data_IF_755919465418
#
_entry.id   IF_755919465418
#
_cell.length_a   1.000
_cell.length_b   1.000
_cell.length_c   1.000
_cell.angle_alpha   90.00
_cell.angle_beta   90.00
_cell.angle_gamma   90.00
#
_symmetry.space_group_name_H-M   'P 1'
#
loop_
_entity.id
_entity.type
_entity.pdbx_description
1 polymer ?
#
# COMPACT_ATOMS: atom_id res chain seq x y z
N UNK A 1 0.60 -15.08 -8.26
CA UNK A 1 0.42 -13.38 -8.56
C UNK A 1 -0.34 -12.96 -8.31
N UNK A 2 -0.73 -11.77 -7.75
CA UNK A 2 -2.05 -10.96 -7.05
C UNK A 2 -2.00 -9.84 -8.46
N UNK A 3 -2.86 -9.33 -9.42
CA UNK A 3 -2.66 -8.25 -9.99
C UNK A 3 -2.91 -6.77 -9.11
N UNK A 4 -3.17 -5.96 -9.38
CA UNK A 4 -3.57 -5.17 -8.10
C UNK A 4 -3.81 -3.51 -8.95
N UNK A 5 -4.35 -3.23 -9.49
CA UNK A 5 -4.65 -1.68 -8.96
C UNK A 5 -3.91 -0.78 -8.19
N UNK A 6 -2.76 -0.49 -7.87
CA UNK A 6 -2.24 0.28 -6.71
C UNK A 6 -2.51 1.97 -6.31
N UNK A 7 -3.38 2.23 -5.75
CA UNK A 7 -3.32 3.77 -5.57
C UNK A 7 -2.65 4.37 -4.84
N UNK A 8 -1.49 4.86 -4.31
CA UNK A 8 -0.52 5.72 -3.82
C UNK A 8 -0.95 7.42 -3.51
N UNK A 9 -0.76 7.31 -2.12
CA UNK A 9 -0.66 9.05 -1.86
C UNK A 9 0.42 9.24 -0.98
N UNK A 10 0.66 10.28 -0.93
CA UNK A 10 1.45 11.44 0.58
C UNK A 10 0.81 11.67 1.49
N UNK A 11 -0.89 11.97 1.47
CA UNK A 11 -1.45 12.73 2.24
C UNK A 11 -3.11 11.98 2.51
N UNK A 12 -3.81 11.51 3.19
CA UNK A 12 -4.41 10.74 3.52
C UNK A 12 -6.18 11.87 2.59
N UNK A 13 -5.63 12.62 2.91
CA UNK A 13 -7.17 13.76 2.70
C UNK A 13 -6.48 14.22 1.31
N UNK A 14 -5.90 13.96 0.72
CA UNK A 14 -5.46 14.48 -0.85
C UNK A 14 -6.21 13.48 -1.70
N UNK A 15 -7.01 14.44 -2.78
CA UNK A 15 -7.81 14.14 -3.98
C UNK A 15 -6.85 13.40 -5.03
N UNK A 16 -5.73 13.67 -4.75
CA UNK A 16 -4.41 13.22 -5.86
C UNK A 16 -3.85 11.63 -5.63
N UNK A 17 -4.52 10.73 -6.05
CA UNK A 17 -4.09 9.25 -5.86
C UNK A 17 -3.39 9.09 -7.47
N UNK A 18 -1.79 8.92 -7.17
CA UNK A 18 -1.22 7.71 -8.00
C UNK A 18 -1.23 7.08 -8.16
N UNK A 19 -1.94 6.26 -9.68
CA UNK A 19 -2.32 5.06 -9.67
C UNK A 19 -1.94 3.96 -11.03
N UNK A 20 -1.11 2.99 -10.50
CA UNK A 20 -0.62 2.06 -11.14
C UNK A 20 -1.05 0.71 -11.10
N UNK A 21 -0.84 -0.07 -11.99
CA UNK A 21 -1.12 -1.57 -12.40
C UNK A 21 0.16 -1.81 -11.42
N UNK A 22 0.06 -3.16 -10.85
CA UNK A 22 1.09 -3.97 -9.73
C UNK A 22 0.95 -5.33 -10.08
N UNK A 23 2.42 -6.17 -9.59
CA UNK A 23 2.08 -7.50 -9.57
C UNK A 23 1.89 -7.89 -8.00
N UNK A 24 2.02 -8.56 -7.12
CA UNK A 24 2.30 -8.94 -6.05
C UNK A 24 2.41 -10.76 -6.17
N UNK A 25 3.05 -10.95 -4.93
CA UNK A 25 2.92 -12.96 -4.28
C UNK A 25 1.73 -13.15 -4.20
N UNK A 26 1.28 -12.17 -3.41
CA UNK A 26 -0.58 -12.19 -3.12
C UNK A 26 -0.92 -10.61 -2.54
N UNK A 27 -1.83 -10.74 -2.73
CA UNK A 27 -2.98 -9.75 -2.48
C UNK A 27 -2.21 -9.10 -1.22
N UNK A 28 -1.56 -7.29 -0.90
CA UNK A 28 -1.60 -7.12 0.37
C UNK A 28 -2.64 -6.63 1.27
N UNK A 29 -2.48 -6.84 2.30
CA UNK A 29 -3.89 -6.59 3.76
C UNK A 29 -3.42 -5.59 3.90
N UNK A 30 -4.57 -5.02 4.56
CA UNK A 30 -4.55 -3.42 5.64
C UNK A 30 -3.54 -3.82 6.71
N UNK A 31 -2.71 -2.31 6.78
CA UNK A 31 -1.55 -1.82 7.76
C UNK A 31 -0.35 -2.81 7.13
N UNK A 32 -0.06 -3.07 5.98
CA UNK A 32 0.89 -3.64 5.38
C UNK A 32 1.55 -2.65 4.71
N UNK A 33 2.43 -2.89 4.47
CA UNK A 33 3.69 -2.01 3.99
C UNK A 33 4.35 -2.67 2.54
N UNK A 34 4.04 -1.19 1.65
CA UNK A 34 4.41 -1.90 -0.32
C UNK A 34 5.33 0.00 -0.60
N UNK A 35 6.00 -0.36 -1.53
CA UNK A 35 6.97 0.15 -2.19
C UNK A 35 6.62 -0.37 -3.86
N UNK A 36 6.43 1.10 -4.57
CA UNK A 36 6.64 1.06 -5.58
C UNK A 36 8.02 0.53 -6.67
N UNK A 37 9.28 0.86 -5.69
CA UNK A 37 10.44 0.80 -6.27
C UNK A 37 11.40 0.50 -5.17
N UNK A 38 12.97 -0.08 -5.52
CA UNK A 38 13.58 -0.98 -4.67
C UNK A 38 13.90 0.66 -3.39
N UNK A 39 14.19 1.29 -3.97
CA UNK A 39 14.71 2.62 -3.24
C UNK A 39 13.78 4.03 -2.88
N UNK A 40 12.82 3.39 -3.13
CA UNK A 40 11.77 4.16 -3.09
C UNK A 40 10.71 4.61 -1.76
N UNK A 41 9.83 5.43 -1.60
CA UNK A 41 8.79 5.66 -0.02
C UNK A 41 8.29 4.67 -0.16
N UNK A 42 7.97 4.11 1.01
CA UNK A 42 7.29 2.89 1.76
C UNK A 42 5.55 3.70 1.68
N UNK A 43 4.54 2.77 1.90
CA UNK A 43 3.16 3.32 1.60
C UNK A 43 3.02 2.11 2.48
N UNK A 44 1.95 2.87 3.66
CA UNK A 44 0.70 1.57 4.46
C UNK A 44 -0.26 1.40 3.97
N UNK A 45 -0.79 0.15 3.53
CA UNK A 45 -1.86 0.03 3.25
C UNK A 45 -3.06 0.44 4.18
N UNK A 46 -4.23 1.28 3.46
CA UNK A 46 -5.35 1.72 4.29
C UNK A 46 -6.58 0.79 4.19
N UNK A 47 -6.90 0.65 2.44
CA UNK A 47 -7.86 0.06 2.59
C UNK A 47 -7.49 -1.18 0.94
N UNK A 48 -8.43 -2.16 0.89
CA UNK A 48 -8.17 -3.13 -0.09
C UNK A 48 -9.83 -3.37 -0.37
N UNK A 49 -9.88 -3.61 -1.91
CA UNK A 49 -11.04 -3.61 -2.36
C UNK A 49 -10.90 -4.76 -3.38
N UNK A 50 -11.81 -5.82 -2.99
CA UNK A 50 -11.32 -7.38 -3.47
C UNK A 50 -12.59 -6.82 -4.86
N UNK A 51 -11.91 -7.02 -5.92
CA UNK A 51 -12.48 -7.33 -7.53
C UNK A 51 -13.12 -8.25 -8.01
N UNK A 52 -14.39 -9.58 -7.52
CA UNK A 52 -14.67 -10.39 -8.49
C UNK A 52 -15.13 -9.98 -10.00
N UNK A 53 -14.54 -11.18 -10.41
CA UNK A 53 -15.19 -11.43 -11.97
C UNK A 53 -16.40 -10.63 -12.48
N UNK A 54 -16.11 -9.71 -13.76
CA UNK A 54 -15.22 -9.76 -14.80
C UNK A 54 -14.73 -8.33 -14.55
N UNK A 55 -14.15 -8.13 -13.35
CA UNK A 55 -12.79 -7.03 -13.05
C UNK A 55 -11.55 -7.94 -13.47
N UNK A 56 -10.84 -7.02 -14.41
CA UNK A 56 -9.65 -6.87 -14.99
C UNK A 56 -8.39 -7.02 -13.91
N UNK A 57 -8.99 -6.78 -12.17
CA UNK A 57 -7.81 -6.86 -11.40
C UNK A 57 -8.13 -8.19 -10.25
N UNK A 58 -7.12 -8.48 -9.53
CA UNK A 58 -7.82 -9.31 -8.15
C UNK A 58 -8.27 -8.08 -7.17
N UNK A 59 -7.80 -6.87 -7.12
CA UNK A 59 -8.30 -5.97 -6.09
C UNK A 59 -7.66 -4.64 -6.36
N UNK A 60 -8.55 -3.64 -6.15
CA UNK A 60 -7.69 -2.03 -5.66
C UNK A 60 -6.85 -2.16 -4.13
N UNK A 61 -5.78 -1.75 -4.17
CA UNK A 61 -5.58 -1.48 -2.85
C UNK A 61 -5.14 0.18 -2.87
N UNK A 62 -5.24 0.43 -1.83
CA UNK A 62 -5.25 2.35 -1.64
C UNK A 62 -3.97 1.77 -0.55
N UNK A 63 -2.58 3.04 -0.22
CA UNK A 63 -1.47 2.85 0.55
C UNK A 63 -1.28 4.52 0.62
N UNK A 64 -1.01 4.89 1.91
CA UNK A 64 -0.38 6.36 1.84
C UNK A 64 1.08 6.24 2.37
N UNK A 65 1.56 7.49 2.09
CA UNK A 65 3.34 6.87 2.45
C UNK A 65 3.06 7.49 4.09
N UNK A 66 4.12 6.54 3.94
CA UNK A 66 4.23 6.64 5.87
C UNK A 66 5.72 7.20 6.19
N UNK A 67 5.74 7.38 7.08
CA UNK A 67 7.16 8.05 7.23
C UNK A 67 8.10 6.91 8.53
N UNK A 68 8.84 6.00 7.65
CA UNK A 68 9.52 4.73 8.51
C UNK A 68 10.35 5.23 9.81
N UNK A 69 10.25 6.50 9.99
CA UNK A 69 11.09 7.00 11.17
C UNK A 69 10.41 7.32 12.23
N UNK A 70 9.12 6.71 12.20
CA UNK A 70 8.04 7.03 13.32
C UNK A 70 7.90 5.63 13.52
N UNK A 71 7.27 4.88 12.68
CA UNK A 71 7.40 3.48 12.69
C UNK A 71 8.67 2.33 13.00
N UNK A 72 9.77 2.82 13.19
CA UNK A 72 10.89 2.36 13.57
C UNK A 72 10.96 2.83 15.27
N UNK A 73 10.78 4.03 15.42
CA UNK A 73 10.82 4.59 16.32
C UNK A 73 9.75 3.78 17.48
N UNK A 74 8.63 3.60 16.92
CA UNK A 74 7.16 2.83 17.86
C UNK A 74 8.02 1.64 17.88
N UNK A 75 8.89 1.06 17.28
CA UNK A 75 8.61 -0.66 16.96
C UNK A 75 9.63 -1.13 17.83
N UNK A 76 10.98 -0.02 18.10
CA UNK A 76 11.76 -0.23 19.33
C UNK A 76 11.21 0.02 20.48
N UNK A 77 10.72 1.21 20.56
CA UNK A 77 9.75 1.20 22.02
C UNK A 77 9.14 0.10 22.19
N UNK A 78 8.19 -0.53 21.48
CA UNK A 78 7.61 -1.83 22.25
C UNK A 78 8.46 -3.05 22.99
N UNK A 79 9.44 -3.06 22.57
CA UNK A 79 10.61 -4.01 22.66
C UNK A 79 11.61 -4.06 23.88
N UNK A 80 10.98 -2.96 24.60
CA UNK A 80 11.75 -2.77 25.69
C UNK A 80 10.81 -2.96 27.20
#
# INVERSE_FOLDING_TARGET
MSNVFLHVTSRPTDSRWDNSPREFMRLPVVGEYVATESSGPVYRVVLVVHCPFEATYDAEVYAVKDDMTAALKAATTSAA
#
